data_IF_677766091000
#
_entry.id   IF_677766091000
#
_cell.length_a   1.000
_cell.length_b   1.000
_cell.length_c   1.000
_cell.angle_alpha   90.00
_cell.angle_beta   90.00
_cell.angle_gamma   90.00
#
_symmetry.space_group_name_H-M   'P 1'
#
loop_
_entity.id
_entity.type
_entity.pdbx_description
1 polymer ?
#
# COMPACT_ATOMS: atom_id res chain seq x y z
N UNK A 1 -7.68 -10.77 -24.26
CA UNK A 1 -7.88 -9.92 -23.09
C UNK A 1 -7.78 -8.54 -23.40
N UNK A 2 -8.21 -7.36 -23.31
CA UNK A 2 -8.03 -5.80 -23.79
C UNK A 2 -7.56 -5.43 -22.26
N UNK A 3 -6.77 -5.33 -22.45
CA UNK A 3 -6.08 -4.19 -20.92
C UNK A 3 -5.86 -2.91 -21.06
N UNK A 4 -6.47 -2.32 -19.93
CA UNK A 4 -6.38 -0.85 -20.08
C UNK A 4 -4.83 -0.72 -20.19
N UNK A 5 -4.28 0.02 -21.53
CA UNK A 5 -3.04 0.25 -21.33
C UNK A 5 -2.55 1.55 -20.38
N UNK A 6 -2.99 1.80 -19.42
CA UNK A 6 -2.73 2.84 -17.95
C UNK A 6 -1.48 1.54 -17.50
N UNK A 7 -0.24 2.49 -17.80
CA UNK A 7 0.90 1.63 -17.23
C UNK A 7 1.74 2.41 -16.18
N UNK A 8 1.58 3.74 -15.95
CA UNK A 8 2.34 4.62 -14.95
C UNK A 8 1.35 5.46 -14.33
N UNK A 9 1.23 5.58 -13.26
CA UNK A 9 0.54 7.01 -12.33
C UNK A 9 1.16 7.25 -11.80
N UNK A 10 1.06 8.86 -11.61
CA UNK A 10 2.43 9.97 -10.58
C UNK A 10 2.53 9.13 -9.90
N UNK A 11 3.69 10.04 -9.02
CA UNK A 11 3.59 9.99 -7.76
C UNK A 11 3.06 10.48 -6.42
N UNK A 12 1.91 11.35 -7.39
CA UNK A 12 1.57 12.80 -6.77
C UNK A 12 -0.11 12.77 -6.78
N UNK A 13 -0.33 11.90 -8.05
CA UNK A 13 -1.94 11.37 -8.60
C UNK A 13 -2.94 11.74 -7.44
N UNK A 14 -2.31 10.88 -6.48
CA UNK A 14 -3.72 11.33 -5.29
C UNK A 14 -3.39 12.00 -4.31
N UNK A 15 -2.70 12.72 -4.05
CA UNK A 15 -1.92 13.89 -2.72
C UNK A 15 -3.34 14.77 -2.73
N UNK A 16 -4.11 15.32 -1.52
CA UNK A 16 -4.79 15.49 -1.02
C UNK A 16 -6.02 14.78 -1.31
N UNK A 17 -6.38 13.28 -1.97
CA UNK A 17 -7.68 12.49 -2.20
C UNK A 17 -7.55 12.01 -0.36
N UNK A 18 -9.14 11.95 -0.57
CA UNK A 18 -9.85 10.84 0.50
C UNK A 18 -10.42 9.64 -0.06
N UNK A 19 -9.60 9.24 -0.97
CA UNK A 19 -10.24 7.80 -1.62
C UNK A 19 -9.85 6.94 -0.88
N UNK A 20 -11.32 6.19 -0.59
CA UNK A 20 -11.64 4.62 0.61
C UNK A 20 -11.34 3.28 -0.22
N UNK A 21 -11.60 3.74 -1.72
CA UNK A 21 -11.44 2.52 -2.44
C UNK A 21 -10.54 2.72 -3.49
N UNK A 22 -9.57 2.06 -4.17
CA UNK A 22 -8.64 2.03 -5.59
C UNK A 22 -8.61 1.15 -5.84
N UNK A 23 -9.16 0.79 -7.31
CA UNK A 23 -9.32 -0.41 -8.12
C UNK A 23 -8.56 -0.37 -9.78
N UNK A 24 -7.27 -0.51 -9.69
CA UNK A 24 -6.17 -0.31 -10.78
C UNK A 24 -6.36 -2.06 -11.52
N UNK A 25 -7.24 -2.90 -11.19
CA UNK A 25 -7.47 -4.02 -12.18
C UNK A 25 -7.75 -4.29 -13.33
N UNK A 26 -6.86 -4.41 -14.22
CA UNK A 26 -7.06 -5.06 -15.59
C UNK A 26 -6.38 -3.99 -16.18
N UNK A 27 -5.21 -3.21 -15.38
CA UNK A 27 -4.30 -2.68 -16.01
C UNK A 27 -3.17 -2.92 -16.44
N UNK A 28 -2.04 -2.39 -17.27
CA UNK A 28 -0.31 -3.17 -16.91
C UNK A 28 0.45 -1.63 -16.05
N UNK A 29 -0.27 -1.19 -14.89
CA UNK A 29 0.89 -0.69 -14.14
C UNK A 29 1.86 -1.45 -13.58
N UNK A 30 3.15 -0.55 -13.40
CA UNK A 30 4.28 -1.29 -13.31
C UNK A 30 4.17 -0.85 -11.67
N UNK A 31 3.82 0.19 -10.73
CA UNK A 31 4.15 0.99 -9.89
C UNK A 31 2.81 1.16 -8.95
N UNK A 32 2.38 1.06 -7.51
CA UNK A 32 1.78 2.24 -6.93
C UNK A 32 1.97 3.62 -5.92
N UNK A 33 1.62 4.58 -6.41
CA UNK A 33 2.38 5.23 -5.88
C UNK A 33 1.72 5.62 -4.46
N UNK A 34 2.68 5.62 -3.27
CA UNK A 34 2.04 5.83 -2.33
C UNK A 34 1.18 7.08 -1.26
N UNK A 35 2.13 8.10 -1.96
CA UNK A 35 1.43 10.04 -1.70
C UNK A 35 0.01 9.76 -1.72
N UNK A 36 -0.91 10.18 -0.80
CA UNK A 36 -2.59 10.72 -0.83
C UNK A 36 -2.86 9.00 -0.67
N UNK A 37 -2.56 8.16 -0.65
CA UNK A 37 -3.55 6.95 -0.05
C UNK A 37 -3.14 6.25 1.35
N UNK A 38 -3.37 7.47 2.47
CA UNK A 38 -3.33 7.44 3.51
C UNK A 38 -4.58 6.85 4.01
N UNK A 39 -5.63 7.14 3.58
CA UNK A 39 -6.84 6.88 3.46
C UNK A 39 -7.69 5.28 2.91
N UNK A 40 -6.62 4.92 2.26
CA UNK A 40 -6.84 3.93 1.68
C UNK A 40 -7.47 2.75 1.99
N UNK A 41 -8.53 1.97 1.81
CA UNK A 41 -8.98 0.91 3.21
C UNK A 41 -9.28 -0.30 1.68
N UNK A 42 -9.58 -0.54 0.42
CA UNK A 42 -9.55 -1.59 -0.18
C UNK A 42 -8.80 -0.83 -1.54
N UNK A 43 -7.47 -2.03 -1.96
CA UNK A 43 -7.03 -1.92 -3.34
C UNK A 43 -7.38 -3.58 -3.72
N UNK A 44 -7.74 -3.10 -4.84
CA UNK A 44 -7.85 -4.09 -6.62
C UNK A 44 -6.67 -3.99 -6.85
N UNK A 45 -6.02 -4.73 -7.65
CA UNK A 45 -5.49 -4.82 -8.79
C UNK A 45 -5.22 -6.62 -9.02
N UNK A 46 -6.02 -6.60 -9.17
CA UNK A 46 -6.48 -8.22 -10.35
C UNK A 46 -6.35 -8.02 -11.57
N UNK A 47 -5.78 -9.29 -12.04
CA UNK A 47 -5.10 -9.17 -13.37
C UNK A 47 -4.53 -8.35 -14.31
N UNK A 48 -3.33 -7.61 -13.02
CA UNK A 48 -2.08 -6.49 -13.54
C UNK A 48 -1.23 -7.33 -13.34
N UNK A 49 -0.28 -7.78 -14.29
CA UNK A 49 0.67 -9.13 -14.26
C UNK A 49 1.96 -7.73 -14.52
N UNK A 50 2.09 -7.00 -14.65
CA UNK A 50 2.95 -5.88 -14.46
C UNK A 50 3.53 -5.31 -13.39
N UNK A 51 2.48 -5.00 -12.12
CA UNK A 51 2.91 -4.89 -10.97
C UNK A 51 3.86 -5.80 -10.35
N UNK A 52 5.20 -6.15 -10.08
CA UNK A 52 5.96 -6.72 -9.66
C UNK A 52 6.09 -6.99 -8.47
N UNK A 53 6.15 -4.98 -7.83
CA UNK A 53 6.30 -4.62 -6.37
C UNK A 53 5.54 -4.86 -6.06
N UNK A 54 4.78 -4.57 -4.71
CA UNK A 54 3.95 -4.00 -3.40
C UNK A 54 4.45 -2.85 -2.77
N UNK A 55 4.28 -1.98 -2.63
CA UNK A 55 4.89 -1.01 -1.28
C UNK A 55 5.02 -1.25 -0.07
N UNK A 56 5.67 -1.01 0.63
CA UNK A 56 5.48 -1.71 2.34
C UNK A 56 4.14 -1.27 3.01
N UNK A 57 3.56 -1.91 3.45
CA UNK A 57 1.80 -2.05 3.97
C UNK A 57 2.37 -0.71 4.99
N UNK A 58 2.95 -0.33 5.99
CA UNK A 58 3.21 0.80 6.85
C UNK A 58 3.14 1.90 6.42
N UNK A 59 2.94 1.97 4.74
CA UNK A 59 2.22 3.29 3.63
C UNK A 59 1.21 3.27 3.57
N UNK A 60 0.62 2.35 3.78
CA UNK A 60 -1.21 1.95 3.74
C UNK A 60 -1.83 1.57 4.97
N UNK A 61 -1.86 2.50 5.65
CA UNK A 61 -2.22 2.11 7.05
C UNK A 61 -3.92 1.89 7.31
N UNK A 62 -4.62 2.32 6.70
CA UNK A 62 -5.79 2.57 6.74
C UNK A 62 -6.44 0.95 6.34
N UNK A 63 -5.15 0.05 5.25
CA UNK A 63 -6.12 -0.45 4.28
C UNK A 63 -6.48 -1.86 4.80
N UNK A 64 -7.86 -1.95 4.56
CA UNK A 64 -8.60 -3.21 4.95
C UNK A 64 -8.61 -4.87 4.54
N UNK A 65 -8.74 -4.48 3.07
CA UNK A 65 -8.95 -5.40 1.80
C UNK A 65 -7.79 -5.35 0.84
N UNK A 66 -7.17 -6.10 0.52
CA UNK A 66 -6.27 -6.35 -0.89
C UNK A 66 -6.54 -7.49 -1.32
N UNK A 67 -6.82 -6.98 -3.11
CA UNK A 67 -6.70 -8.76 -3.76
C UNK A 67 -5.89 -7.87 -4.88
N UNK A 68 -5.16 -9.12 -5.22
CA UNK A 68 -3.78 -8.94 -5.78
C UNK A 68 -3.65 -10.30 -6.66
N UNK A 69 -2.76 -10.04 -7.83
CA UNK A 69 -2.80 -11.05 -9.00
C UNK A 69 -1.57 -11.58 -8.57
N UNK A 70 -0.33 -11.38 -8.00
CA UNK A 70 0.93 -12.10 -7.36
C UNK A 70 0.14 -12.39 -6.07
N UNK A 71 0.09 -13.85 -5.77
CA UNK A 71 -0.10 -14.53 -4.45
C UNK A 71 1.11 -14.05 -3.43
N UNK A 72 2.66 -13.75 -4.08
CA UNK A 72 3.82 -13.88 -3.53
C UNK A 72 3.64 -12.51 -2.80
N UNK A 73 2.71 -11.29 -3.04
CA UNK A 73 2.39 -10.23 -2.38
C UNK A 73 1.85 -10.67 -0.81
N UNK A 74 1.17 -11.15 -0.69
CA UNK A 74 0.40 -11.35 0.54
C UNK A 74 1.67 -11.81 1.58
N UNK A 75 2.73 -12.34 0.99
CA UNK A 75 3.96 -12.16 2.17
C UNK A 75 4.06 -11.01 2.75
N UNK A 76 3.71 -9.87 2.16
CA UNK A 76 4.35 -8.27 2.51
C UNK A 76 3.16 -7.85 3.70
N UNK A 77 2.13 -8.82 3.57
CA UNK A 77 0.93 -8.43 4.85
C UNK A 77 1.28 -9.35 5.54
N UNK A 78 1.75 -10.64 5.54
CA UNK A 78 1.96 -11.77 6.28
C UNK A 78 3.11 -11.37 7.35
N UNK A 79 3.84 -11.13 6.70
CA UNK A 79 5.58 -10.74 7.80
C UNK A 79 6.04 -9.20 7.12
N UNK A 80 5.01 -8.06 7.31
CA UNK A 80 6.11 -6.68 7.22
C UNK A 80 7.44 -6.84 7.94
N UNK A 81 7.16 -6.87 8.66
CA UNK A 81 8.88 -7.00 9.29
C UNK A 81 10.13 -7.50 8.60
N UNK A 82 9.76 -8.72 7.64
CA UNK A 82 10.85 -9.62 6.84
C UNK A 82 10.68 -8.63 5.58
N UNK A 83 9.53 -7.93 4.47
CA UNK A 83 9.34 -7.19 3.82
C UNK A 83 9.69 -5.91 3.73
N UNK A 84 9.80 -5.22 5.05
CA UNK A 84 10.55 -3.90 4.81
C UNK A 84 10.91 -3.82 6.58
N UNK A 85 12.15 -3.93 6.40
CA UNK A 85 12.57 -4.22 8.43
C UNK A 85 12.78 -2.64 8.73
N UNK A 86 13.53 -1.84 8.15
CA UNK A 86 13.62 -0.39 8.18
C UNK A 86 12.31 0.40 8.45
N UNK A 87 11.28 0.04 7.69
CA UNK A 87 10.00 1.10 8.46
C UNK A 87 9.29 0.27 9.25
N UNK A 88 9.45 -1.04 9.28
CA UNK A 88 8.76 -2.00 10.73
C UNK A 88 9.89 -1.18 12.01
N UNK A 89 11.06 -0.80 12.15
CA UNK A 89 11.58 -0.48 13.25
C UNK A 89 11.43 0.83 13.16
N UNK A 90 10.92 2.16 12.21
CA UNK A 90 10.57 3.13 12.55
C UNK A 90 8.84 3.25 12.63
N UNK A 91 8.14 2.47 12.97
CA UNK A 91 6.96 2.08 13.18
C UNK A 91 6.92 1.35 14.76
N UNK A 92 7.42 0.61 14.70
CA UNK A 92 7.94 0.43 16.07
C UNK A 92 8.17 1.73 17.46
N UNK A 93 9.49 2.41 16.62
CA UNK A 93 10.06 3.36 17.43
C UNK A 93 8.81 4.62 17.83
N UNK A 94 8.21 4.74 16.39
CA UNK A 94 6.36 5.86 16.48
C UNK A 94 5.61 5.53 17.62
N UNK A 95 5.45 3.99 17.73
CA UNK A 95 4.56 3.71 18.48
C UNK A 95 5.22 3.71 19.90
N UNK A 96 6.66 3.49 20.28
CA UNK A 96 7.14 3.38 21.46
C UNK A 96 7.02 5.06 22.14
N UNK A 97 6.84 6.22 21.48
CA UNK A 97 6.81 7.35 21.63
C UNK A 97 5.22 7.51 21.97
N UNK A 98 4.74 7.01 21.16
CA UNK A 98 3.07 7.23 20.93
C UNK A 98 2.66 6.76 22.52
N UNK A 99 2.79 6.07 23.18
CA UNK A 99 3.17 4.90 24.31
C UNK A 99 3.54 6.11 25.32
N UNK A 100 4.23 6.72 25.30
CA UNK A 100 5.12 7.88 26.27
C UNK A 100 4.62 8.63 27.07
N UNK A 101 3.70 8.83 25.21
CA UNK A 101 2.67 10.35 25.01
C UNK A 101 1.40 10.42 26.09
N UNK A 102 0.91 9.00 26.11
CA UNK A 102 -0.65 9.04 26.46
C UNK A 102 -0.38 8.12 27.71
N UNK A 103 0.98 8.03 28.18
CA UNK A 103 1.02 8.14 29.47
C UNK A 103 1.27 9.63 30.45
N UNK A 104 1.53 10.17 30.05
CA UNK A 104 2.09 11.79 30.16
C UNK A 104 0.32 12.53 30.09
N UNK A 105 -0.43 12.17 29.93
CA UNK A 105 -2.23 12.42 29.38
C UNK A 105 -2.83 12.54 30.05
#
# INVERSE_FOLDING_TARGET
MNFNDLSHVDDYAFNGSQIAELDLSETAIQGLPIEGLKELEILKIEKAPTLRKIPSIYDLRNLKEARLTHSFHCCAFKYPEQHNPQKHAQYEENMKKICKELEKS
#
